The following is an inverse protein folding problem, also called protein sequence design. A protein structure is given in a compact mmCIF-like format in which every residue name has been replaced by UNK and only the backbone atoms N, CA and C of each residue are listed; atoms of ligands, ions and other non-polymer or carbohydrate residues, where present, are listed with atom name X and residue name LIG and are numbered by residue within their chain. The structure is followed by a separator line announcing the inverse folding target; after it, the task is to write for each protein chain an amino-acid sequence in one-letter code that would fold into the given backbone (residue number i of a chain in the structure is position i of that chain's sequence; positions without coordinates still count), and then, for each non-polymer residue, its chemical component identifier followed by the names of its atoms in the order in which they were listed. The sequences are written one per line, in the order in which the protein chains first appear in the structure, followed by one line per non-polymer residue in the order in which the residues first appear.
data_IF_511704992482
#
_entry.id   IF_511704992482
#
_cell.length_a   1.000
_cell.length_b   1.000
_cell.length_c   1.000
_cell.angle_alpha   90.00
_cell.angle_beta   90.00
_cell.angle_gamma   90.00
#
_symmetry.space_group_name_H-M   'P 1'
#
loop_
_entity.id
_entity.type
_entity.pdbx_description
1 polymer ?
#
# COMPACT_ATOMS: atom_id res chain seq x y z
N UNK A 1 5.72 -7.89 -3.90
CA UNK A 1 5.42 -6.59 -4.13
C UNK A 1 6.86 -6.49 -4.21
N UNK A 2 7.69 -6.00 -4.98
CA UNK A 2 8.94 -6.33 -5.78
C UNK A 2 9.46 -4.42 -5.22
N UNK A 3 10.47 -4.27 -4.28
CA UNK A 3 11.55 -3.25 -4.05
C UNK A 3 11.87 -2.63 -4.76
N UNK A 4 12.61 -3.60 -5.72
CA UNK A 4 13.37 -3.07 -6.84
C UNK A 4 12.94 -2.38 -8.10
N UNK A 5 11.63 -3.13 -8.41
CA UNK A 5 11.00 -3.14 -9.45
C UNK A 5 10.07 -2.11 -9.49
N UNK A 6 9.45 -1.90 -7.88
CA UNK A 6 8.27 -1.05 -7.21
C UNK A 6 7.14 -1.15 -8.53
N UNK A 7 6.39 -2.40 -8.61
CA UNK A 7 5.20 -3.10 -8.80
C UNK A 7 4.89 -3.96 -7.63
N UNK A 8 3.04 -3.38 -7.74
CA UNK A 8 3.09 -4.75 -7.17
C UNK A 8 1.91 -5.93 -8.15
N UNK A 9 1.89 -7.08 -8.13
CA UNK A 9 1.71 -7.85 -8.63
C UNK A 9 0.52 -8.68 -7.55
N UNK A 10 -0.31 -8.39 -8.69
CA UNK A 10 -1.85 -9.32 -7.82
C UNK A 10 -1.77 -10.65 -8.62
N UNK A 11 -1.69 -11.83 -8.09
CA UNK A 11 -1.82 -13.52 -8.13
C UNK A 11 -2.92 -13.82 -7.61
N UNK A 12 -3.74 -14.69 -8.69
CA UNK A 12 -4.70 -15.83 -8.41
C UNK A 12 -4.64 -16.96 -8.79
N UNK A 13 -4.87 -17.62 -7.90
CA UNK A 13 -3.93 -19.44 -8.05
C UNK A 13 -3.11 -19.83 -8.93
N UNK A 14 -1.51 -18.87 -8.75
CA UNK A 14 -0.29 -18.60 -9.51
C UNK A 14 -0.41 -17.64 -10.44
N UNK A 15 -1.45 -17.07 -11.36
CA UNK A 15 -1.68 -16.28 -12.38
C UNK A 15 -1.65 -14.97 -12.00
N UNK A 16 -1.02 -14.23 -12.75
CA UNK A 16 -0.63 -12.72 -12.45
C UNK A 16 -2.25 -12.22 -13.53
N UNK A 17 -2.64 -11.52 -12.30
CA UNK A 17 -4.10 -11.00 -12.64
C UNK A 17 -4.46 -9.53 -13.09
N UNK A 18 -3.18 -8.79 -12.29
CA UNK A 18 -3.27 -7.28 -12.63
C UNK A 18 -1.46 -7.04 -11.71
N UNK A 19 -0.74 -5.99 -12.54
CA UNK A 19 0.54 -5.35 -12.08
C UNK A 19 0.33 -3.78 -12.09
N UNK A 20 1.05 -3.32 -11.25
CA UNK A 20 0.67 -2.02 -10.87
C UNK A 20 1.44 -1.09 -10.38
N UNK A 21 2.25 0.00 -10.68
CA UNK A 21 3.19 0.93 -10.41
C UNK A 21 3.04 1.54 -8.33
N UNK A 22 3.99 1.07 -7.97
CA UNK A 22 4.00 1.97 -6.43
C UNK A 22 5.01 2.45 -6.13
N UNK A 23 4.58 3.37 -4.98
CA UNK A 23 5.50 4.49 -4.46
C UNK A 23 6.21 3.66 -3.00
N UNK A 24 7.39 3.50 -3.01
CA UNK A 24 7.53 2.44 -1.54
C UNK A 24 8.14 3.27 -0.43
N UNK A 25 9.01 3.02 0.66
CA UNK A 25 9.61 3.32 1.86
C UNK A 25 10.94 3.95 1.17
N UNK A 26 11.42 5.23 1.68
CA UNK A 26 12.57 6.33 1.67
C UNK A 26 13.79 5.36 2.33
N UNK A 27 14.53 5.16 1.70
CA UNK A 27 15.65 4.84 1.99
C UNK A 27 15.82 4.94 3.41
N UNK A 28 15.51 5.94 4.15
CA UNK A 28 16.00 6.11 5.85
C UNK A 28 14.74 5.62 6.69
N UNK A 29 13.70 4.76 5.61
CA UNK A 29 12.41 4.43 6.49
C UNK A 29 12.14 3.32 5.13
N UNK A 30 13.01 2.46 5.39
CA UNK A 30 11.97 1.69 4.17
C UNK A 30 11.17 0.26 4.46
N UNK A 31 10.82 -0.07 2.81
CA UNK A 31 9.88 -1.17 3.37
C UNK A 31 10.28 -2.00 3.60
N UNK A 32 9.63 -3.17 4.58
CA UNK A 32 10.55 -4.46 4.91
C UNK A 32 10.08 -5.13 3.96
N UNK A 33 11.14 -6.33 3.66
CA UNK A 33 11.23 -7.22 2.82
C UNK A 33 10.11 -8.63 4.15
N UNK A 34 9.92 -9.32 3.28
CA UNK A 34 8.77 -10.86 4.15
C UNK A 34 8.07 -11.09 3.74
N UNK A 35 7.56 -12.27 4.32
CA UNK A 35 5.77 -13.09 3.96
C UNK A 35 5.11 -12.73 5.04
N UNK A 36 4.00 -11.73 4.51
CA UNK A 36 2.69 -11.16 5.72
C UNK A 36 1.87 -12.18 4.99
N UNK A 37 0.45 -11.29 5.76
CA UNK A 37 -0.77 -11.78 5.04
C UNK A 37 -1.62 -10.01 5.46
N UNK A 38 -2.25 -10.03 4.73
CA UNK A 38 -3.48 -8.87 5.29
C UNK A 38 -4.44 -9.53 6.50
N UNK A 39 -4.16 -8.10 7.88
CA UNK A 39 -4.68 -7.87 9.36
C UNK A 39 -5.85 -7.11 9.18
N UNK A 40 -5.77 -6.43 8.04
CA UNK A 40 -7.36 -5.06 8.18
C UNK A 40 -7.49 -4.31 7.18
N UNK A 41 -8.57 -4.22 6.47
CA UNK A 41 -9.25 -3.68 5.51
C UNK A 41 -9.90 -2.31 5.73
N UNK A 42 -10.05 -1.30 5.47
CA UNK A 42 -10.93 -0.47 5.38
C UNK A 42 -10.93 0.02 3.99
N UNK A 43 -12.46 0.51 3.60
CA UNK A 43 -12.97 0.92 2.54
C UNK A 43 -12.95 2.38 2.38
N UNK A 44 -13.27 3.14 3.68
CA UNK A 44 -13.44 4.59 4.03
C UNK A 44 -12.44 5.05 4.88
N UNK A 45 -11.04 4.72 4.29
CA UNK A 45 -9.95 5.63 5.69
C UNK A 45 -10.07 7.24 5.92
N UNK A 46 -10.04 7.15 7.53
CA UNK A 46 -10.24 8.22 7.87
C UNK A 46 -8.83 8.66 8.39
N UNK A 47 -8.40 9.83 8.21
CA UNK A 47 -6.82 9.94 8.12
C UNK A 47 -6.50 11.30 9.92
N UNK A 48 -6.12 10.75 11.04
CA UNK A 48 -5.74 11.80 11.71
C UNK A 48 -4.36 11.74 12.03
N UNK A 49 -3.95 13.34 11.82
CA UNK A 49 -2.93 13.75 12.35
C UNK A 49 -2.80 14.95 12.71
N UNK A 50 -2.21 15.05 14.16
CA UNK A 50 -1.84 16.51 14.93
C UNK A 50 -3.27 17.27 15.26
N UNK A 51 -4.24 16.37 15.37
CA UNK A 51 -5.63 17.20 15.54
C UNK A 51 -6.74 17.52 14.37
N UNK A 52 -5.89 16.98 13.51
CA UNK A 52 -6.65 16.97 11.70
C UNK A 52 -7.19 15.97 11.96
N UNK A 53 -8.31 16.00 11.41
CA UNK A 53 -9.54 14.68 11.14
C UNK A 53 -9.31 14.92 9.08
N UNK A 54 -8.98 14.07 8.16
CA UNK A 54 -9.20 14.18 6.90
C UNK A 54 -10.05 12.55 6.56
N UNK A 55 -11.19 13.27 5.98
CA UNK A 55 -12.27 12.28 4.67
C UNK A 55 -11.48 11.15 4.26
N UNK A 56 -11.89 10.59 3.92
CA UNK A 56 -11.93 9.14 2.96
C UNK A 56 -11.70 10.30 1.57
N UNK A 57 -11.15 9.84 0.61
CA UNK A 57 -11.40 10.20 -0.52
C UNK A 57 -9.81 10.58 -0.78
N UNK A 58 -10.02 10.93 -2.60
CA UNK A 58 -8.80 11.07 -3.43
C UNK A 58 -7.44 11.97 -2.19
N UNK A 59 -8.07 13.12 -1.97
CA UNK A 59 -7.35 13.91 -1.15
C UNK A 59 -6.63 13.61 0.27
N UNK A 60 -7.20 12.50 0.71
CA UNK A 60 -6.20 11.83 1.81
C UNK A 60 -5.33 11.21 1.61
N UNK A 61 -3.96 11.70 2.88
CA UNK A 61 -2.95 11.34 2.42
C UNK A 61 -2.89 9.61 2.21
N UNK A 62 -3.52 9.21 2.68
CA UNK A 62 -3.80 7.20 2.31
C UNK A 62 -4.94 7.40 1.07
N UNK A 63 -5.47 7.77 0.38
CA UNK A 63 -6.29 7.86 -0.53
C UNK A 63 -7.57 7.17 0.03
N UNK A 64 -8.18 6.43 -1.23
CA UNK A 64 -9.29 5.91 -0.77
C UNK A 64 -9.48 4.74 -0.14
N UNK A 65 -8.53 3.85 -0.43
CA UNK A 65 -8.77 2.38 0.43
C UNK A 65 -7.33 2.27 1.73
N UNK A 66 -7.50 1.49 2.80
CA UNK A 66 -6.24 1.46 3.66
C UNK A 66 -6.33 -0.87 3.61
N UNK A 67 -5.06 -1.06 3.32
CA UNK A 67 -5.10 -2.24 3.57
C UNK A 67 -3.85 -2.59 4.58
N UNK A 68 -3.83 -2.98 5.93
CA UNK A 68 -2.59 -3.27 6.57
C UNK A 68 -2.44 -4.67 6.73
N UNK A 69 -1.09 -4.98 6.81
CA UNK A 69 -0.56 -6.24 6.39
C UNK A 69 0.60 -6.62 7.57
N UNK A 70 1.03 -5.99 8.49
CA UNK A 70 1.56 -6.02 9.54
C UNK A 70 2.10 -4.60 10.47
N UNK A 71 2.53 -5.52 11.66
CA UNK A 71 2.41 -4.09 12.33
C UNK A 71 3.96 -4.67 13.51
N UNK A 72 5.07 -3.60 13.05
CA UNK A 72 6.66 -3.70 13.85
C UNK A 72 6.53 -2.51 14.42
N UNK A 73 6.82 -3.15 15.75
CA UNK A 73 6.87 -2.18 16.53
C UNK A 73 5.93 -1.36 17.46
N UNK A 74 5.59 -0.26 17.37
CA UNK A 74 4.64 0.94 17.31
C UNK A 74 3.95 1.31 15.96
N UNK A 75 4.67 0.78 14.13
CA UNK A 75 4.26 1.38 13.35
C UNK A 75 3.44 -0.03 12.36
N UNK A 76 2.73 0.20 11.95
CA UNK A 76 2.00 -0.54 10.99
C UNK A 76 2.02 -0.15 9.28
N UNK A 77 2.44 -1.13 8.89
CA UNK A 77 2.77 -1.16 7.65
C UNK A 77 1.44 -1.52 6.78
N UNK A 78 0.92 -0.80 5.54
CA UNK A 78 -0.45 -0.96 4.89
C UNK A 78 0.35 -0.69 3.46
N UNK A 79 -0.86 -1.06 2.68
CA UNK A 79 -0.68 -0.97 1.05
C UNK A 79 -2.43 0.09 1.00
N UNK A 80 -2.07 1.18 0.01
CA UNK A 80 -3.42 2.04 0.43
C UNK A 80 -3.20 3.70 -0.59
N UNK A 81 -4.15 4.18 -0.88
CA UNK A 81 -4.36 4.90 -2.02
C UNK A 81 -3.41 6.22 -1.73
N UNK A 82 -3.07 7.51 -2.42
CA UNK A 82 -2.47 9.08 -1.96
C UNK A 82 -3.43 9.61 -2.49
N UNK A 83 -2.97 10.57 -1.95
CA UNK A 83 -3.46 11.91 -2.30
C UNK A 83 -2.33 12.92 -3.70
N UNK A 84 -1.18 12.29 -3.80
CA UNK A 84 -0.40 12.23 -4.50
C UNK A 84 0.35 11.70 -5.61
N UNK A 85 -0.66 11.47 -6.62
CA UNK A 85 -0.35 10.71 -7.43
C UNK A 85 1.05 10.51 -8.39
N UNK A 86 1.23 11.40 -8.31
CA UNK A 86 2.64 11.60 -8.97
C UNK A 86 3.56 10.62 -8.65
N UNK A 87 4.38 10.85 -7.39
CA UNK A 87 4.99 9.96 -6.94
C UNK A 87 4.84 8.58 -6.59
N UNK A 88 3.42 8.09 -7.08
CA UNK A 88 3.58 6.52 -7.40
C UNK A 88 3.36 6.32 -8.99
N UNK A 89 3.37 7.40 -10.00
CA UNK A 89 3.84 7.10 -11.64
C UNK A 89 5.50 7.16 -12.04
N UNK A 90 5.78 7.78 -10.93
CA UNK A 90 7.37 7.95 -10.75
C UNK A 90 8.12 6.44 -10.15
N UNK A 91 7.21 5.99 -9.41
CA UNK A 91 7.47 4.77 -8.94
C UNK A 91 8.86 4.96 -7.57
N UNK A 92 8.17 6.36 -6.96
CA UNK A 92 9.18 6.79 -6.15
C UNK A 92 9.76 6.15 -4.43
N UNK A 93 10.76 6.31 -4.25
CA UNK A 93 10.94 5.73 -2.50
C UNK A 93 10.72 7.33 -1.45
N UNK A 94 9.46 7.42 -1.44
CA UNK A 94 9.22 8.58 -0.66
C UNK A 94 8.90 8.09 0.83
N UNK A 95 8.14 7.21 0.57
CA UNK A 95 7.36 7.17 2.15
C UNK A 95 7.84 6.65 3.29
N UNK A 96 7.17 6.52 3.94
CA UNK A 96 7.63 6.44 5.59
C UNK A 96 7.60 4.56 5.95
N UNK A 97 7.62 4.04 4.58
CA UNK A 97 7.58 2.02 4.56
C UNK A 97 6.71 1.69 4.29
N UNK A 98 4.75 2.56 3.81
CA UNK A 98 3.70 1.70 3.49
C UNK A 98 4.13 2.09 1.78
N UNK A 99 3.52 0.90 1.38
CA UNK A 99 3.22 1.19 -0.12
C UNK A 99 2.10 1.76 -1.02
N UNK A 100 2.39 3.11 -2.11
CA UNK A 100 1.09 3.90 -2.26
C UNK A 100 1.21 3.27 -3.63
N UNK A 101 -0.16 3.45 -3.75
CA UNK A 101 -1.32 3.00 -5.00
C UNK A 101 -1.62 4.26 -5.42
N UNK A 102 -1.94 4.49 -6.86
CA UNK A 102 -2.66 4.89 -7.72
C UNK A 102 -3.95 4.87 -6.87
N UNK A 103 -5.07 5.67 -6.51
CA UNK A 103 -6.61 5.20 -6.38
C UNK A 103 -7.08 4.47 -7.03
N UNK A 104 -7.59 4.38 -8.17
CA UNK A 104 -8.07 3.24 -8.97
C UNK A 104 -7.31 1.96 -8.73
N UNK A 105 -6.64 2.06 -8.76
CA UNK A 105 -5.17 0.42 -8.46
C UNK A 105 -5.63 0.39 -7.12
N UNK A 106 -5.61 0.77 -6.49
CA UNK A 106 -5.96 0.39 -4.88
C UNK A 106 -7.46 -0.73 -4.44
N UNK A 107 -8.41 0.22 -5.62
CA UNK A 107 -9.90 -0.23 -5.79
C UNK A 107 -9.95 -1.31 -5.61
N UNK A 108 -8.77 -1.70 -7.23
CA UNK A 108 -9.38 -3.04 -8.16
C UNK A 108 -8.13 -4.05 -6.75
N UNK A 109 -7.13 -3.73 -6.00
CA UNK A 109 -6.71 -4.85 -5.83
C UNK A 109 -7.28 -5.35 -4.30
N UNK A 110 -7.81 -4.18 -3.62
CA UNK A 110 -8.96 -3.96 -2.72
C UNK A 110 -10.26 -5.23 -3.01
N UNK A 111 -10.95 -5.29 -3.68
CA UNK A 111 -12.13 -5.84 -4.20
C UNK A 111 -11.26 -7.80 -4.31
N UNK A 112 -10.28 -7.43 -5.05
CA UNK A 112 -9.49 -8.73 -4.99
C UNK A 112 -8.87 -9.73 -4.16
N UNK A 113 -8.79 -8.72 -3.02
CA UNK A 113 -8.43 -9.56 -1.63
C UNK A 113 -9.46 -9.87 0.00
N UNK A 114 -8.89 -10.58 0.85
CA UNK A 114 -9.62 -10.22 1.66
C UNK A 114 -8.62 -10.18 3.34
N UNK A 115 -9.50 -10.26 4.32
CA UNK A 115 -8.11 -10.59 5.53
C UNK A 115 -7.48 -11.82 5.49
N UNK A 116 -6.41 -12.15 5.51
CA UNK A 116 -5.36 -13.24 5.85
C UNK A 116 -4.81 -13.83 4.32
N UNK A 117 -5.13 -12.82 3.10
CA UNK A 117 -4.65 -12.71 1.70
C UNK A 117 -2.97 -12.81 2.00
N UNK A 118 -1.84 -13.46 1.55
CA UNK A 118 -0.38 -13.36 1.88
C UNK A 118 -0.23 -12.15 0.80
N UNK A 119 0.82 -11.39 1.72
CA UNK A 119 1.38 -10.37 0.77
C UNK A 119 3.12 -10.91 1.10
N UNK A 120 3.76 -10.58 -0.06
CA UNK A 120 5.33 -10.91 -0.16
C UNK A 120 5.70 -9.83 -0.51
N UNK A 121 6.62 -9.43 0.18
CA UNK A 121 7.73 -8.32 -0.13
C UNK A 121 9.00 -8.64 -0.64
N UNK A 122 9.65 -8.48 -1.34
CA UNK A 122 10.91 -9.29 -1.77
C UNK A 122 11.71 -8.09 -2.11
N UNK A 123 13.12 -7.95 -2.28
CA UNK A 123 13.93 -7.27 -2.66
C UNK A 123 14.05 -6.63 -3.83
N UNK A 124 13.85 -7.98 -4.22
CA UNK A 124 14.42 -8.53 -5.95
C UNK A 124 13.01 -8.05 -6.76
#
# INVERSE_FOLDING_TARGET
ISLKQRYLTLLDDGKVIGKYPVAIGAPESPTPPGSFAVTKMDAQPVYHKKGKIIAPGPKNPVGVRYVAYVQIGTGEYAIHGTAWPNWVKLRAAVSLGCIRMLNNDVIQVYNRIKVGTPVIVTKN
#
